data_IF_013766385503
#
_entry.id   IF_013766385503
#
_cell.length_a   1.000
_cell.length_b   1.000
_cell.length_c   1.000
_cell.angle_alpha   90.00
_cell.angle_beta   90.00
_cell.angle_gamma   90.00
#
_symmetry.space_group_name_H-M   'P 1'
#
loop_
_entity.id
_entity.type
_entity.pdbx_description
1 polymer ?
#
# COMPACT_ATOMS: atom_id res chain seq x y z
N UNK A 1 -5.04 -1.81 -13.52
CA UNK A 1 -4.60 -0.51 -13.14
C UNK A 1 -3.16 -0.57 -12.49
N UNK A 2 -2.43 0.62 -12.10
CA UNK A 2 -1.77 0.23 -11.50
C UNK A 2 -1.22 1.23 -10.46
N UNK A 3 -0.48 1.16 -9.64
CA UNK A 3 -0.17 1.96 -7.94
C UNK A 3 1.37 1.82 -7.63
N UNK A 4 1.40 2.45 -6.73
CA UNK A 4 2.66 2.06 -5.19
C UNK A 4 1.85 3.05 -4.41
N UNK A 5 2.52 2.02 -2.81
CA UNK A 5 2.47 2.67 -1.98
C UNK A 5 3.37 3.48 -1.76
N UNK A 6 3.52 4.68 -1.23
CA UNK A 6 4.52 5.73 -1.04
C UNK A 6 4.61 6.45 0.38
N UNK A 7 3.65 5.74 1.86
CA UNK A 7 3.80 6.07 2.79
C UNK A 7 3.30 5.30 3.82
N UNK A 8 3.22 4.98 5.05
CA UNK A 8 2.71 4.41 5.87
C UNK A 8 2.88 4.93 7.40
N UNK A 9 2.04 5.25 8.39
CA UNK A 9 2.25 5.41 9.34
C UNK A 9 1.02 4.93 10.51
N UNK A 10 1.83 3.97 11.30
CA UNK A 10 0.84 3.73 12.56
C UNK A 10 0.95 4.75 13.95
N UNK A 11 2.55 5.75 13.71
CA UNK A 11 2.18 6.45 14.94
C UNK A 11 0.75 7.34 14.60
N UNK A 12 -0.07 7.55 15.27
CA UNK A 12 -1.39 8.09 15.21
C UNK A 12 -1.60 9.29 14.99
N UNK A 13 -2.76 9.94 14.23
CA UNK A 13 -3.89 9.01 13.55
C UNK A 13 -2.90 8.29 12.33
N UNK A 14 -3.20 6.83 12.21
CA UNK A 14 -2.79 5.80 11.19
C UNK A 14 -3.12 6.69 9.43
N UNK A 15 -2.31 6.35 8.57
CA UNK A 15 -2.59 6.80 7.35
C UNK A 15 -1.44 5.72 6.62
N UNK A 16 -1.42 5.83 5.08
CA UNK A 16 -1.34 5.44 4.15
C UNK A 16 -1.05 6.31 2.94
N UNK A 17 -0.37 6.55 2.16
CA UNK A 17 -0.10 6.71 0.69
C UNK A 17 -0.39 5.87 -0.66
N UNK A 18 -1.14 6.15 -1.28
CA UNK A 18 -1.45 5.50 -2.60
C UNK A 18 -1.23 6.02 -3.73
N UNK A 19 -0.11 5.78 -4.36
CA UNK A 19 0.32 6.82 -5.99
C UNK A 19 -0.31 6.06 -7.28
N UNK A 20 -1.02 6.64 -8.16
CA UNK A 20 -1.97 6.01 -8.85
C UNK A 20 -0.62 6.18 -10.31
N UNK A 21 -0.08 4.92 -10.24
CA UNK A 21 0.81 5.25 -11.67
C UNK A 21 0.20 4.67 -13.57
N UNK A 22 -1.16 4.51 -13.15
CA UNK A 22 -1.73 4.62 -14.25
C UNK A 22 -3.08 5.37 -14.28
N UNK A 23 -3.91 5.69 -15.38
CA UNK A 23 -5.03 6.34 -15.43
C UNK A 23 -5.94 5.01 -14.64
N UNK A 24 -6.98 5.64 -14.00
CA UNK A 24 -8.65 4.56 -13.61
C UNK A 24 -9.63 5.59 -14.42
N UNK A 25 -10.58 4.47 -14.14
CA UNK A 25 -11.68 4.90 -15.21
C UNK A 25 -12.97 4.94 -13.99
N UNK A 26 -13.66 5.95 -14.59
CA UNK A 26 -14.87 5.74 -13.62
C UNK A 26 -15.91 4.65 -13.26
N UNK A 27 -15.88 4.47 -11.90
CA UNK A 27 -16.83 2.99 -11.97
C UNK A 27 -15.81 1.90 -10.93
N UNK A 28 -14.28 2.18 -11.51
CA UNK A 28 -13.48 1.36 -11.12
C UNK A 28 -13.39 1.43 -9.12
N UNK A 29 -13.43 0.17 -8.65
CA UNK A 29 -13.01 0.12 -7.26
C UNK A 29 -11.90 -0.36 -6.76
N UNK A 30 -11.48 0.53 -6.23
CA UNK A 30 -9.71 -0.22 -5.56
C UNK A 30 -10.17 -0.43 -4.55
N UNK A 31 -9.15 -1.57 -3.64
CA UNK A 31 -9.00 -1.77 -2.42
C UNK A 31 -8.26 -2.22 -1.91
N UNK A 32 -8.17 -1.31 -0.49
CA UNK A 32 -6.88 -1.55 0.18
C UNK A 32 -7.26 -2.46 1.26
N UNK A 33 -5.90 -2.94 2.25
CA UNK A 33 -6.42 -3.93 3.44
C UNK A 33 -4.96 -4.07 4.21
N UNK A 34 -5.39 -4.49 5.25
CA UNK A 34 -4.11 -4.35 6.22
C UNK A 34 -4.28 -6.47 6.89
N UNK A 35 -4.78 -6.84 5.69
CA UNK A 35 -4.94 -8.10 6.13
C UNK A 35 -3.74 -8.90 5.51
N UNK A 36 -2.88 -9.60 5.87
CA UNK A 36 -1.83 -10.56 5.76
C UNK A 36 -2.20 -11.33 4.66
N UNK A 37 -1.27 -11.91 4.14
CA UNK A 37 -1.49 -13.30 2.90
C UNK A 37 -0.65 -14.18 3.30
N UNK A 38 -1.75 -15.26 3.49
CA UNK A 38 -1.80 -16.65 3.72
C UNK A 38 -1.22 -17.32 3.02
N UNK A 39 -0.03 -18.31 3.02
CA UNK A 39 1.05 -19.67 2.98
C UNK A 39 0.47 -19.76 1.63
N UNK A 40 -0.95 -20.27 1.28
CA UNK A 40 -1.78 -20.70 -0.15
C UNK A 40 -2.19 -19.04 -1.18
N UNK A 41 -2.04 -18.17 -0.52
CA UNK A 41 -1.89 -16.87 -1.87
C UNK A 41 -3.49 -16.12 -1.05
N UNK A 42 -3.95 -16.39 -0.40
CA UNK A 42 -5.47 -15.96 0.34
C UNK A 42 -5.04 -14.56 1.40
N UNK A 43 -5.97 -13.83 1.14
CA UNK A 43 -6.23 -13.39 1.98
C UNK A 43 -6.31 -13.84 3.66
N UNK A 44 -5.99 -13.30 4.88
CA UNK A 44 -5.86 -14.15 6.08
C UNK A 44 -7.63 -13.80 6.73
N UNK A 45 -7.92 -12.36 6.20
CA UNK A 45 -9.43 -12.13 6.65
C UNK A 45 -10.04 -12.05 7.71
N UNK A 46 -9.22 -11.50 8.49
CA UNK A 46 -9.31 -11.19 10.08
C UNK A 46 -9.09 -9.83 10.61
N UNK A 47 -8.48 -8.96 9.52
CA UNK A 47 -8.17 -7.46 10.26
C UNK A 47 -9.34 -6.47 8.96
N UNK A 48 -9.00 -5.73 8.66
CA UNK A 48 -9.63 -4.69 7.76
C UNK A 48 -9.41 -4.73 6.52
N UNK A 49 -10.25 -4.56 5.20
CA UNK A 49 -10.66 -3.87 3.93
C UNK A 49 -11.39 -2.72 4.04
N UNK A 50 -10.72 -1.66 3.25
CA UNK A 50 -11.49 -0.41 2.48
C UNK A 50 -11.72 -0.87 1.48
N UNK A 51 -12.42 0.27 0.96
CA UNK A 51 -12.33 0.24 -0.99
C UNK A 51 -12.87 1.97 -1.32
N UNK A 52 -12.15 2.48 -2.14
CA UNK A 52 -13.10 3.46 -3.23
C UNK A 52 -12.92 2.78 -4.36
N UNK A 53 -14.27 3.74 -4.67
CA UNK A 53 -15.02 3.71 -6.10
C UNK A 53 -14.94 4.88 -6.73
N UNK A 54 -13.77 5.53 -7.65
CA UNK A 54 -13.76 6.26 -8.57
C UNK A 54 -14.86 7.12 -9.86
N UNK A 55 -15.33 7.94 -9.12
CA UNK A 55 -16.96 8.71 -9.41
C UNK A 55 -16.58 9.48 -10.82
N UNK A 56 -15.17 9.27 -11.14
CA UNK A 56 -15.14 9.53 -12.69
C UNK A 56 -13.37 9.05 -13.02
N UNK A 57 -13.13 9.39 -14.42
CA UNK A 57 -11.77 9.08 -14.80
C UNK A 57 -11.11 10.33 -13.95
N UNK A 58 -9.17 9.18 -13.38
CA UNK A 58 -8.36 9.82 -12.51
C UNK A 58 -6.93 9.54 -13.39
N UNK A 59 -6.08 10.63 -13.51
CA UNK A 59 -5.37 10.00 -14.14
C UNK A 59 -4.27 9.46 -12.97
N UNK A 60 -3.52 8.91 -13.79
CA UNK A 60 -2.52 9.06 -12.92
C UNK A 60 -1.37 9.97 -12.15
N UNK A 61 -0.45 10.05 -11.29
CA UNK A 61 -0.19 10.78 -10.44
C UNK A 61 -0.93 11.54 -9.05
N UNK A 62 -2.55 10.88 -9.38
CA UNK A 62 -3.02 11.28 -8.32
C UNK A 62 -2.78 10.59 -7.14
N UNK A 63 -2.72 11.02 -5.61
CA UNK A 63 -2.32 10.68 -4.60
C UNK A 63 -3.63 10.12 -3.83
N UNK A 64 -3.82 9.02 -3.21
CA UNK A 64 -4.84 8.46 -1.99
C UNK A 64 -4.08 8.09 -1.02
N UNK A 65 -5.10 8.53 -0.02
CA UNK A 65 -5.58 8.28 1.50
C UNK A 65 -5.69 7.50 2.45
N UNK A 66 -5.78 7.44 3.26
CA UNK A 66 -6.65 6.29 3.98
C UNK A 66 -7.46 7.17 4.19
N UNK A 67 -8.57 8.29 3.98
CA UNK A 67 -9.28 9.00 4.43
C UNK A 67 -10.03 9.00 3.30
N UNK A 68 -9.46 8.74 1.81
CA UNK A 68 -10.10 8.66 0.07
C UNK A 68 -10.75 6.98 0.78
N UNK A 69 -10.24 6.12 0.77
CA UNK A 69 -11.20 4.69 1.22
C UNK A 69 -12.36 4.87 2.12
N UNK A 70 -13.26 5.15 2.01
CA UNK A 70 -13.96 5.71 2.99
C UNK A 70 -15.35 4.44 2.82
N UNK A 71 -15.41 3.55 2.09
CA UNK A 71 -16.50 2.35 2.28
C UNK A 71 -15.09 1.17 3.23
N UNK A 72 -16.50 0.65 4.30
CA UNK A 72 -15.70 -0.12 5.13
C UNK A 72 -16.51 -1.71 4.36
N UNK A 73 -15.51 -1.96 3.42
CA UNK A 73 -16.11 -3.52 3.11
C UNK A 73 -16.13 -4.94 4.14
N UNK A 74 -14.86 -4.87 4.94
CA UNK A 74 -14.77 -5.98 6.00
C UNK A 74 -13.96 -5.42 7.26
N UNK A 75 -14.39 -5.91 8.23
CA UNK A 75 -13.60 -5.18 9.49
C UNK A 75 -12.72 -4.16 9.73
N UNK A 76 -11.80 -3.74 10.08
CA UNK A 76 -11.94 -2.38 10.73
C UNK A 76 -9.86 -2.15 10.15
N UNK A 77 -10.18 -1.62 8.94
CA UNK A 77 -8.33 -1.16 8.95
C UNK A 77 -7.30 -0.61 10.11
N UNK A 78 -6.26 -1.17 10.62
CA UNK A 78 -6.09 -0.31 11.84
C UNK A 78 -4.33 -0.84 11.99
N UNK A 79 -3.44 0.15 11.58
CA UNK A 79 -2.38 -0.13 11.31
C UNK A 79 -1.20 -0.19 12.57
N UNK A 80 -0.50 -1.06 12.39
CA UNK A 80 0.04 -1.69 13.85
C UNK A 80 1.75 -1.05 14.40
N UNK A 81 1.82 -0.69 15.27
CA UNK A 81 3.02 -0.08 15.58
C UNK A 81 4.06 -1.20 15.83
N UNK A 82 3.82 -2.56 15.63
CA UNK A 82 4.46 -3.88 15.58
C UNK A 82 5.57 -4.44 14.92
N UNK A 83 4.11 -4.30 13.80
CA UNK A 83 4.69 -4.30 12.40
C UNK A 83 3.22 -4.87 11.45
N UNK A 84 3.23 -4.40 10.10
CA UNK A 84 1.72 -4.61 9.26
C UNK A 84 2.44 -4.57 7.80
N UNK A 85 1.28 -4.78 7.22
CA UNK A 85 1.14 -4.16 5.39
C UNK A 85 0.09 -3.70 5.27
N UNK A 86 0.35 -2.99 3.89
CA UNK A 86 -0.85 -2.20 3.05
C UNK A 86 -0.65 -2.70 1.77
N UNK A 87 -1.91 -3.52 1.35
CA UNK A 87 -1.86 -4.30 0.20
C UNK A 87 -3.19 -3.77 -0.65
N UNK A 88 -2.75 -3.43 -1.58
CA UNK A 88 -3.76 -2.72 -2.40
C UNK A 88 -4.23 -3.73 -3.70
N UNK A 89 -5.40 -4.11 -4.34
CA UNK A 89 -6.26 -4.87 -5.25
C UNK A 89 -7.13 -4.37 -5.58
N UNK A 90 -7.32 -5.02 -7.04
CA UNK A 90 -8.56 -4.86 -7.64
C UNK A 90 -9.36 -6.19 -8.08
N UNK A 91 -10.57 -6.06 -8.51
CA UNK A 91 -11.58 -7.43 -8.52
C UNK A 91 -12.12 -7.49 -7.17
N UNK A 92 -12.34 -8.78 -6.56
CA UNK A 92 -12.69 -8.70 -4.90
C UNK A 92 -11.69 -9.22 -3.85
N UNK A 93 -12.74 -8.83 -2.96
CA UNK A 93 -11.63 -9.41 -1.30
C UNK A 93 -11.63 -11.28 -1.54
N UNK A 94 -12.87 -11.68 -2.00
CA UNK A 94 -12.39 -13.31 -2.37
C UNK A 94 -11.76 -13.68 -3.69
N UNK A 95 -10.84 -12.88 -4.90
CA UNK A 95 -10.66 -13.07 -6.02
C UNK A 95 -9.98 -11.72 -6.16
N UNK A 96 -9.24 -11.52 -5.11
CA UNK A 96 -8.10 -10.34 -5.15
C UNK A 96 -7.19 -10.01 -6.41
N UNK A 97 -6.88 -9.36 -7.74
CA UNK A 97 -5.85 -8.74 -8.23
C UNK A 97 -4.79 -8.01 -7.74
N UNK A 98 -4.19 -8.32 -6.73
CA UNK A 98 -2.99 -7.86 -6.12
C UNK A 98 -2.34 -6.90 -7.08
N UNK A 99 -2.05 -5.46 -6.99
CA UNK A 99 -1.43 -4.32 -7.94
C UNK A 99 0.03 -4.14 -7.44
N UNK A 100 -0.31 -3.37 -5.81
CA UNK A 100 0.92 -2.75 -5.60
C UNK A 100 0.85 -3.32 -3.49
N UNK A 101 2.16 -3.42 -2.77
CA UNK A 101 1.88 -3.18 -1.38
C UNK A 101 3.30 -2.73 -1.01
N UNK A 102 3.08 -2.58 0.52
CA UNK A 102 4.03 -2.26 1.33
C UNK A 102 3.89 -3.20 2.59
N UNK A 103 5.31 -3.63 3.44
CA UNK A 103 5.25 -4.31 4.61
C UNK A 103 6.38 -3.07 5.37
N UNK A 104 6.16 -3.10 6.27
CA UNK A 104 7.08 -2.66 7.56
C UNK A 104 7.91 -4.11 8.55
N UNK A 105 7.86 -5.02 7.96
CA UNK A 105 8.06 -6.16 8.57
C UNK A 105 9.35 -6.76 8.45
N UNK A 106 10.84 -5.90 8.01
CA UNK A 106 11.64 -6.02 7.80
C UNK A 106 11.82 -7.16 6.49
N UNK A 107 11.23 -7.03 5.79
CA UNK A 107 10.64 -7.86 4.85
C UNK A 107 9.26 -8.44 4.54
N UNK A 108 9.21 -9.67 3.72
CA UNK A 108 7.91 -10.48 3.16
C UNK A 108 8.05 -11.76 4.06
N UNK A 109 6.89 -12.55 4.83
CA UNK A 109 7.33 -13.52 5.62
C UNK A 109 6.78 -14.38 4.75
N UNK A 110 6.88 -15.91 5.04
CA UNK A 110 6.37 -16.84 4.39
C UNK A 110 4.91 -17.31 4.59
N UNK A 111 4.48 -16.87 5.37
CA UNK A 111 3.06 -16.90 5.51
C UNK A 111 2.34 -15.59 6.73
N UNK A 112 0.74 -15.21 6.66
CA UNK A 112 0.18 -14.31 7.33
C UNK A 112 -0.14 -15.10 8.40
N UNK A 113 0.79 -15.56 10.01
CA UNK A 113 0.08 -16.40 10.98
C UNK A 113 0.08 -15.28 12.30
N UNK A 114 -0.44 -14.29 12.21
CA UNK A 114 -0.72 -13.24 12.68
C UNK A 114 -1.05 -11.75 11.94
N UNK A 115 -1.88 -10.90 12.93
CA UNK A 115 -1.81 -9.12 12.51
C UNK A 115 -0.82 -8.91 11.79
N UNK A 116 0.32 -9.16 12.39
CA UNK A 116 1.74 -8.37 11.95
C UNK A 116 2.47 -8.83 11.09
N UNK A 117 2.08 -10.04 10.18
CA UNK A 117 2.94 -10.61 9.22
C UNK A 117 2.36 -10.88 7.70
N UNK A 118 3.13 -10.82 7.11
CA UNK A 118 1.77 -11.24 5.85
C UNK A 118 3.45 -11.72 4.65
N UNK A 119 3.00 -12.86 3.83
CA UNK A 119 3.47 -13.23 2.68
C UNK A 119 3.75 -12.00 1.73
N UNK A 120 4.39 -11.84 0.55
CA UNK A 120 4.20 -11.31 -0.38
C UNK A 120 2.79 -12.16 -1.48
N UNK A 121 1.82 -11.02 -1.64
CA UNK A 121 1.24 -11.21 -2.39
C UNK A 121 1.41 -11.89 -3.72
N UNK A 122 0.22 -13.20 -4.23
CA UNK A 122 0.76 -13.65 -5.54
C UNK A 122 0.31 -12.44 -6.43
N UNK A 123 1.63 -12.74 -7.57
CA UNK A 123 1.83 -11.64 -8.90
C UNK A 123 2.26 -10.64 -8.43
N UNK A 124 3.05 -10.16 -7.19
CA UNK A 124 3.84 -9.16 -6.84
C UNK A 124 5.46 -10.01 -6.82
N UNK A 125 5.56 -8.79 -7.03
CA UNK A 125 7.34 -9.02 -6.86
C UNK A 125 8.28 -7.85 -6.28
N UNK A 126 8.79 -8.13 -5.02
CA UNK A 126 9.50 -7.60 -3.78
C UNK A 126 10.81 -6.45 -5.04
N UNK A 127 10.50 -5.53 -4.50
CA UNK A 127 11.55 -4.32 -5.30
C UNK A 127 10.97 -4.15 -6.86
N UNK A 128 9.55 -4.45 -7.46
CA UNK A 128 9.07 -3.83 -8.29
C UNK A 128 7.59 -3.89 -8.39
N UNK A 129 7.06 -4.52 -7.44
CA UNK A 129 6.05 -4.36 -7.83
C UNK A 129 5.18 -4.20 -6.04
N UNK A 130 6.01 -4.23 -5.10
CA UNK A 130 6.04 -4.16 -4.04
C UNK A 130 6.94 -3.76 -3.15
N UNK A 131 6.90 -3.38 -1.37
CA UNK A 131 7.86 -3.19 -1.06
C UNK A 131 8.23 -3.74 0.05
N UNK A 132 9.10 -4.73 0.72
CA UNK A 132 9.64 -4.58 2.08
C UNK A 132 10.56 -4.08 2.72
N UNK A 133 9.74 -3.23 3.43
CA UNK A 133 11.08 -2.22 4.31
C UNK A 133 11.25 -2.68 5.85
N UNK A 134 12.12 -2.27 6.07
CA UNK A 134 12.34 -2.31 7.68
C UNK A 134 11.33 -1.50 8.33
N UNK A 135 11.27 -2.48 10.06
CA UNK A 135 10.37 -1.99 10.67
C UNK A 135 10.74 -0.75 11.18
N UNK A 136 9.62 -0.03 10.77
CA UNK A 136 9.03 1.53 11.61
C UNK A 136 7.57 2.24 11.96
N UNK A 137 7.80 2.64 12.69
CA UNK A 137 6.22 3.23 12.96
C UNK A 137 5.34 4.30 12.01
N UNK A 138 6.36 4.71 11.57
CA UNK A 138 6.53 5.79 10.05
C UNK A 138 7.37 5.67 9.00
N UNK A 139 6.79 5.53 8.02
CA UNK A 139 7.61 4.73 6.58
C UNK A 139 7.22 6.28 5.61
N UNK A 140 8.03 7.16 4.66
CA UNK A 140 7.44 7.75 3.67
C UNK A 140 8.94 7.66 3.04
N UNK A 141 8.03 7.43 1.67
CA UNK A 141 9.19 7.77 0.02
C UNK A 141 10.10 9.11 0.28
N UNK A 142 10.94 9.45 -0.09
CA UNK A 142 11.69 10.45 0.04
C UNK A 142 12.54 10.91 -1.13
N UNK A 143 12.34 9.66 -2.28
CA UNK A 143 12.99 10.45 -3.47
C UNK A 143 12.07 10.66 -4.56
N UNK A 144 12.78 10.51 -5.93
CA UNK A 144 12.08 11.81 -6.94
C UNK A 144 10.79 11.23 -6.69
N UNK A 145 9.98 12.68 -6.91
CA UNK A 145 8.61 12.70 -7.22
C UNK A 145 7.81 12.43 -8.31
N UNK A 146 8.69 13.39 -9.49
CA UNK A 146 8.54 13.25 -10.89
C UNK A 146 9.00 12.41 -12.01
N UNK A 147 8.15 11.56 -12.95
CA UNK A 147 8.70 11.02 -13.95
C UNK A 147 7.94 10.15 -14.49
N UNK A 148 8.20 9.01 -15.44
CA UNK A 148 7.61 8.44 -15.76
C UNK A 148 6.81 7.17 -14.80
N UNK A 149 6.22 6.39 -14.98
CA UNK A 149 5.22 5.40 -14.21
C UNK A 149 6.45 4.49 -14.06
N UNK A 150 7.00 3.79 -14.60
CA UNK A 150 8.50 2.55 -14.20
C UNK A 150 9.13 3.43 -14.14
N UNK A 151 9.65 4.53 -13.83
CA UNK A 151 10.55 5.01 -13.28
C UNK A 151 10.22 5.81 -11.98
N UNK A 152 9.34 5.91 -11.62
CA UNK A 152 8.65 6.37 -9.96
C UNK A 152 8.06 4.81 -9.50
N UNK A 153 7.83 3.43 -10.10
CA UNK A 153 7.84 2.94 -9.51
C UNK A 153 9.20 1.88 -8.87
N UNK A 154 9.99 1.82 -10.25
CA UNK A 154 11.80 1.74 -10.04
C UNK A 154 12.24 2.44 -8.39
N UNK A 155 12.03 3.29 -8.33
CA UNK A 155 12.12 4.28 -7.11
C UNK A 155 11.62 4.38 -6.23
N UNK A 156 10.38 4.16 -5.88
CA UNK A 156 9.17 3.61 -4.75
C UNK A 156 9.77 2.08 -4.76
N UNK A 157 10.19 1.27 -5.24
CA UNK A 157 10.03 0.16 -4.71
C UNK A 157 11.67 -0.22 -4.41
N UNK A 158 12.18 1.03 -4.31
CA UNK A 158 13.65 1.15 -3.95
C UNK A 158 13.95 1.57 -2.51
N UNK A 159 14.28 0.48 -1.42
CA UNK A 159 14.90 0.24 0.19
C UNK A 159 15.33 1.82 0.27
N UNK A 160 16.38 2.04 -0.77
CA UNK A 160 17.30 3.28 -0.03
C UNK A 160 16.57 5.03 -0.23
N UNK A 161 15.15 4.56 -1.18
CA UNK A 161 14.77 5.92 -1.77
C UNK A 161 13.65 6.18 -0.42
N UNK A 162 13.83 5.60 1.03
CA UNK A 162 12.71 5.49 1.85
C UNK A 162 13.32 6.39 3.55
N UNK A 163 12.63 7.02 4.11
CA UNK A 163 12.69 7.26 5.12
C UNK A 163 11.95 6.90 6.44
N UNK A 164 12.75 5.92 7.90
CA UNK A 164 12.10 5.49 8.90
C UNK A 164 11.80 5.91 9.95
N UNK A 165 10.78 6.58 10.91
CA UNK A 165 11.25 6.62 12.46
C UNK A 165 10.23 5.58 12.90
N UNK A 166 10.27 5.57 14.28
CA UNK A 166 9.65 5.35 15.48
C UNK A 166 8.82 6.09 16.26
N UNK A 167 9.44 7.10 16.51
CA UNK A 167 9.08 8.72 17.61
C UNK A 167 8.20 9.66 17.06
N UNK A 168 8.31 9.96 15.53
CA UNK A 168 7.49 11.02 14.79
C UNK A 168 7.32 10.29 13.76
N UNK A 169 5.59 10.86 13.94
CA UNK A 169 4.78 10.57 12.34
C UNK A 169 5.70 11.50 11.32
N UNK A 170 5.92 10.87 10.43
CA UNK A 170 6.58 11.92 9.36
C UNK A 170 5.38 12.12 8.49
N UNK A 171 5.58 13.15 7.58
CA UNK A 171 4.66 13.93 6.92
C UNK A 171 4.37 12.79 5.73
N UNK A 172 3.25 12.70 5.23
CA UNK A 172 2.93 11.54 4.06
C UNK A 172 3.14 12.85 2.72
N UNK A 173 3.84 11.72 1.84
CA UNK A 173 4.52 12.56 0.56
C UNK A 173 3.45 13.14 0.33
N UNK A 174 3.65 14.06 -0.71
CA UNK A 174 2.72 14.84 -2.20
C UNK A 174 3.37 15.48 -3.21
N UNK A 175 2.90 15.78 -4.39
CA UNK A 175 3.45 16.71 -5.24
C UNK A 175 4.03 15.70 -6.06
N UNK A 176 3.49 14.45 -6.32
CA UNK A 176 3.98 13.47 -7.48
C UNK A 176 3.42 14.01 -8.69
N UNK A 177 4.31 14.43 -10.13
CA UNK A 177 4.26 14.37 -11.33
C UNK A 177 4.31 13.12 -12.02
N UNK A 178 3.50 12.67 -12.21
CA UNK A 178 3.44 11.36 -13.90
C UNK A 178 3.49 11.35 -15.10
N UNK A 179 4.15 11.70 -15.26
CA UNK A 179 4.58 11.87 -16.76
C UNK A 179 4.04 10.82 -18.37
#
# INVERSE_FOLDING_TARGET
GDCAVVGFTADGPDDFGVLLLADFKAGTKLYVTDDGIEADGALRRNEGIKSHTFAADVPKGTLLKLTDFADVEEGKLALSTKSDQVIVFLGSPSAPEYICALSNADGWQSDADSPSSSRLAPGLVDGETAVGLPKYDSLVYVGAKTGTPASLRSAINDREQWKGDDQVRLPMPDGFTVV
#
